data_IF_378323983311
#
_entry.id   IF_378323983311
#
_cell.length_a   1.000
_cell.length_b   1.000
_cell.length_c   1.000
_cell.angle_alpha   90.00
_cell.angle_beta   90.00
_cell.angle_gamma   90.00
#
_symmetry.space_group_name_H-M   'P 1'
#
loop_
_entity.id
_entity.type
_entity.pdbx_description
1 polymer ?
#
# COMPACT_ATOMS: atom_id res chain seq x y z
N UNK A 1 1.82 16.91 1.47
CA UNK A 1 0.86 16.46 2.37
C UNK A 1 -0.09 16.52 1.40
N UNK A 2 -0.82 14.98 2.15
CA UNK A 2 -1.79 14.20 1.61
C UNK A 2 -3.26 14.70 1.77
N UNK A 3 -3.89 15.63 0.69
CA UNK A 3 -5.26 15.63 0.93
C UNK A 3 -6.52 14.02 1.70
N UNK A 4 -5.94 14.21 2.67
CA UNK A 4 -7.41 13.00 3.22
C UNK A 4 -8.72 13.02 3.35
N UNK A 5 -8.58 14.33 2.74
CA UNK A 5 -10.40 14.38 2.05
C UNK A 5 -10.82 13.84 1.00
N UNK A 6 -9.97 14.20 -0.12
CA UNK A 6 -9.67 13.73 -1.17
C UNK A 6 -9.32 12.30 -1.31
N UNK A 7 -8.83 11.79 -0.57
CA UNK A 7 -8.31 10.09 -0.17
C UNK A 7 -9.70 9.31 0.20
N UNK A 8 -10.52 9.80 1.04
CA UNK A 8 -11.73 9.31 1.26
C UNK A 8 -13.06 9.45 0.49
N UNK A 9 -13.33 10.40 -0.34
CA UNK A 9 -14.11 11.21 -1.00
C UNK A 9 -13.57 9.86 -1.89
N UNK A 10 -12.39 9.67 -2.54
CA UNK A 10 -11.79 8.18 -3.52
C UNK A 10 -12.33 7.06 -3.18
N UNK A 11 -12.18 6.33 -2.07
CA UNK A 11 -12.16 5.23 -1.24
C UNK A 11 -13.53 5.09 -1.56
N UNK A 12 -14.34 6.20 -1.33
CA UNK A 12 -16.48 5.91 -1.33
C UNK A 12 -16.46 5.39 -2.83
N UNK A 13 -15.82 6.77 -3.61
CA UNK A 13 -16.14 6.09 -4.87
C UNK A 13 -15.79 5.07 -5.67
N UNK A 14 -14.72 4.49 -5.20
CA UNK A 14 -14.13 2.94 -5.46
C UNK A 14 -14.83 1.92 -4.57
N UNK A 15 -15.87 2.24 -3.66
CA UNK A 15 -16.38 0.91 -3.18
C UNK A 15 -15.69 0.74 -1.50
N UNK A 16 -14.38 1.41 -1.35
CA UNK A 16 -13.47 1.12 -0.54
C UNK A 16 -14.40 1.83 0.68
N UNK A 17 -14.08 0.48 1.62
CA UNK A 17 -14.16 0.71 3.34
C UNK A 17 -13.19 1.76 3.50
N UNK A 18 -13.62 3.01 4.17
CA UNK A 18 -12.68 3.91 5.27
C UNK A 18 -13.01 4.09 6.38
N UNK A 19 -11.76 4.44 7.28
CA UNK A 19 -12.00 4.92 8.50
C UNK A 19 -11.14 6.51 8.91
N UNK A 20 -11.57 7.53 9.28
CA UNK A 20 -10.99 8.37 9.62
C UNK A 20 -10.40 8.38 10.97
N UNK A 21 -8.98 8.11 11.26
CA UNK A 21 -8.91 8.09 12.79
C UNK A 21 -8.42 9.30 13.86
N UNK A 22 -7.82 10.39 13.12
CA UNK A 22 -8.06 11.89 13.63
C UNK A 22 -7.75 12.96 12.28
N UNK A 23 -7.34 13.95 12.25
CA UNK A 23 -7.46 15.10 11.50
C UNK A 23 -6.00 14.59 10.76
N UNK A 24 -5.22 13.92 11.13
CA UNK A 24 -4.08 13.47 10.20
C UNK A 24 -3.86 12.64 9.83
N UNK A 25 -4.53 11.71 9.70
CA UNK A 25 -5.00 10.09 9.53
C UNK A 25 -5.98 9.67 9.37
N UNK A 26 -6.02 8.75 7.83
CA UNK A 26 -6.79 7.84 7.47
C UNK A 26 -6.80 6.14 7.08
N UNK A 27 -7.28 5.67 7.32
CA UNK A 27 -6.87 3.78 6.98
C UNK A 27 -8.30 3.78 5.89
N UNK A 28 -7.86 3.35 5.03
CA UNK A 28 -8.22 2.48 3.62
C UNK A 28 -7.92 0.78 3.78
N UNK A 29 -9.31 0.09 4.08
CA UNK A 29 -9.51 -1.13 4.05
C UNK A 29 -9.48 -1.58 2.60
N UNK A 30 -7.90 -2.43 2.27
CA UNK A 30 -7.58 -2.67 0.97
C UNK A 30 -8.08 -4.70 0.70
N UNK A 31 -8.28 -5.08 2.00
CA UNK A 31 -8.44 -6.56 1.83
C UNK A 31 -8.89 -6.51 3.80
N UNK A 32 -9.57 -7.73 3.88
CA UNK A 32 -10.16 -7.96 5.22
C UNK A 32 -8.96 -8.24 6.39
N UNK A 33 -8.74 -7.22 7.42
CA UNK A 33 -8.26 -6.81 8.21
C UNK A 33 -7.09 -6.12 7.86
N UNK A 34 -6.73 -5.97 6.55
CA UNK A 34 -5.70 -4.94 5.91
C UNK A 34 -5.70 -3.52 5.93
N UNK A 35 -5.80 -3.02 6.42
CA UNK A 35 -5.93 -1.23 6.71
C UNK A 35 -4.32 -0.58 5.96
N UNK A 36 -4.66 0.08 4.97
CA UNK A 36 -3.74 0.73 4.02
C UNK A 36 -3.76 1.78 4.78
N UNK A 37 -2.55 2.62 5.25
CA UNK A 37 -2.60 3.90 6.35
C UNK A 37 -2.40 5.07 4.96
N UNK A 38 -2.94 6.41 5.68
CA UNK A 38 -2.11 7.31 4.59
C UNK A 38 -2.43 9.04 6.04
N UNK A 39 -1.36 9.08 6.12
CA UNK A 39 -0.95 10.18 7.60
C UNK A 39 0.10 10.83 7.28
N UNK A 40 -0.49 12.40 7.51
CA UNK A 40 0.09 13.48 7.23
C UNK A 40 1.07 13.53 8.43
N UNK A 41 2.15 14.24 9.08
CA UNK A 41 2.89 14.44 10.52
C UNK A 41 2.02 15.75 10.93
N UNK A 42 1.89 15.84 12.26
CA UNK A 42 1.01 17.14 12.95
C UNK A 42 1.73 18.41 12.26
N UNK A 43 2.36 18.99 12.17
CA UNK A 43 3.53 20.10 11.85
C UNK A 43 3.25 20.12 10.14
N UNK A 44 2.65 19.05 9.66
CA UNK A 44 2.81 19.08 7.87
C UNK A 44 3.73 19.46 7.31
N UNK A 45 4.81 18.68 7.90
CA UNK A 45 5.96 18.26 7.47
C UNK A 45 6.46 17.60 6.52
N UNK A 46 5.67 16.36 6.62
CA UNK A 46 5.87 14.69 5.91
C UNK A 46 4.89 14.12 6.14
N UNK A 47 4.99 13.36 5.41
CA UNK A 47 3.66 11.94 4.75
C UNK A 47 4.05 10.62 4.80
N UNK A 48 3.08 9.32 5.65
CA UNK A 48 3.23 8.61 5.68
C UNK A 48 2.56 7.34 4.67
N UNK A 49 2.78 6.27 4.04
CA UNK A 49 1.76 5.50 3.60
C UNK A 49 2.55 3.86 3.91
N UNK A 50 1.53 3.37 4.47
CA UNK A 50 2.03 1.99 4.86
C UNK A 50 1.03 1.11 5.54
N UNK A 51 1.18 0.10 6.27
CA UNK A 51 0.15 -0.74 6.83
C UNK A 51 0.64 -1.09 8.62
N UNK A 52 -0.78 -1.10 9.32
CA UNK A 52 -0.34 -0.87 10.99
C UNK A 52 0.29 -1.96 11.54
N UNK A 53 0.21 -3.43 10.85
CA UNK A 53 0.92 -4.45 11.45
C UNK A 53 1.77 -4.69 10.99
N UNK A 54 2.65 -4.09 10.13
CA UNK A 54 4.13 -3.95 9.74
C UNK A 54 5.43 -3.18 9.52
N UNK A 55 6.20 -3.52 9.31
CA UNK A 55 7.48 -2.09 9.89
C UNK A 55 7.07 -1.61 8.00
N UNK A 56 6.83 -1.78 7.36
CA UNK A 56 6.79 -1.44 5.64
C UNK A 56 5.67 -0.17 5.72
N UNK A 57 6.72 0.93 5.22
CA UNK A 57 6.22 2.27 4.83
C UNK A 57 6.98 3.13 3.68
N UNK A 58 6.51 3.85 3.14
CA UNK A 58 7.06 5.25 2.33
C UNK A 58 6.64 6.14 2.87
N UNK A 59 7.41 7.46 2.05
CA UNK A 59 6.44 8.68 2.49
C UNK A 59 6.94 9.59 1.12
N UNK A 60 6.23 10.62 1.26
CA UNK A 60 5.32 11.30 -0.32
C UNK A 60 4.12 11.00 -1.62
N UNK A 61 5.14 10.51 -2.68
CA UNK A 61 4.47 10.12 -3.53
C UNK A 61 4.93 8.06 -3.43
N UNK A 62 4.25 7.48 -3.77
CA UNK A 62 5.22 6.64 -3.91
C UNK A 62 5.76 5.50 -5.47
N UNK A 63 6.64 5.65 -4.89
CA UNK A 63 7.18 5.25 -6.21
C UNK A 63 7.99 3.32 -6.50
N UNK A 64 7.21 2.95 -7.25
CA UNK A 64 7.08 1.51 -7.72
C UNK A 64 8.15 0.81 -8.80
N UNK A 65 8.85 -0.01 -8.84
CA UNK A 65 9.58 -0.45 -9.93
C UNK A 65 9.03 -1.18 -10.88
N UNK A 66 8.48 -0.85 -12.28
CA UNK A 66 8.15 -1.59 -13.16
C UNK A 66 8.77 -2.53 -14.41
N UNK A 67 10.30 -2.27 -14.09
CA UNK A 67 11.02 -3.37 -14.58
C UNK A 67 12.04 -2.22 -15.36
N UNK A 68 13.52 -3.47 -15.75
CA UNK A 68 14.67 -2.61 -16.45
C UNK A 68 15.17 -0.89 -15.88
N UNK A 69 14.90 -0.82 -14.80
CA UNK A 69 15.11 0.59 -13.91
C UNK A 69 14.16 1.75 -14.38
N UNK A 70 13.03 1.43 -14.63
CA UNK A 70 11.50 2.35 -14.95
C UNK A 70 10.55 1.91 -13.74
N UNK A 71 9.92 2.98 -12.74
CA UNK A 71 9.48 3.61 -12.34
C UNK A 71 7.91 3.91 -12.17
N UNK A 72 6.92 3.64 -11.61
CA UNK A 72 5.94 4.71 -11.49
C UNK A 72 5.25 5.07 -10.56
N UNK A 73 4.88 6.21 -10.86
CA UNK A 73 4.61 7.34 -9.51
C UNK A 73 2.97 7.15 -9.50
N UNK A 74 2.71 7.08 -8.08
CA UNK A 74 1.28 6.89 -7.87
C UNK A 74 1.10 8.02 -6.70
N UNK A 75 -0.08 8.81 -6.82
CA UNK A 75 -0.25 9.83 -5.96
C UNK A 75 -1.15 8.98 -5.03
N UNK A 76 -1.73 9.25 -4.02
CA UNK A 76 -2.51 8.59 -3.02
C UNK A 76 -4.01 8.22 -3.72
N UNK A 77 -4.51 8.95 -4.04
CA UNK A 77 -6.18 8.75 -5.31
C UNK A 77 -5.54 7.40 -6.07
N UNK A 78 -4.45 8.26 -7.32
CA UNK A 78 -4.18 6.81 -8.64
C UNK A 78 -3.88 6.14 -7.42
N UNK A 79 -2.98 5.80 -6.63
CA UNK A 79 -2.72 4.44 -6.35
C UNK A 79 -3.73 3.39 -5.59
N UNK A 80 -5.32 4.39 -4.55
CA UNK A 80 -6.73 3.61 -4.90
C UNK A 80 -7.19 3.01 -6.03
N UNK A 81 -7.15 3.66 -6.86
CA UNK A 81 -7.53 3.31 -8.24
C UNK A 81 -6.90 1.53 -8.91
N UNK A 82 -5.41 2.05 -8.98
CA UNK A 82 -4.53 0.77 -9.21
C UNK A 82 -4.42 -0.39 -8.49
N UNK A 83 -5.09 0.07 -7.25
CA UNK A 83 -5.42 -1.52 -6.28
C UNK A 83 -6.11 -2.38 -6.76
N UNK A 84 -7.19 -1.46 -7.56
CA UNK A 84 -8.61 -1.68 -7.58
C UNK A 84 -8.20 -2.52 -9.01
N UNK A 85 -7.49 -2.28 -10.12
CA UNK A 85 -7.26 -2.31 -11.36
C UNK A 85 -6.43 -3.42 -11.30
N UNK A 86 -5.50 -3.84 -10.09
CA UNK A 86 -4.34 -4.93 -9.95
C UNK A 86 -3.43 -4.46 -10.73
N UNK A 87 -3.18 -2.85 -11.12
CA UNK A 87 -1.58 -2.15 -11.63
C UNK A 87 -0.53 -2.27 -10.63
N UNK A 88 -1.32 -2.39 -9.35
CA UNK A 88 -0.49 -2.66 -7.75
C UNK A 88 -0.92 -3.86 -7.64
N UNK A 89 -0.08 -4.49 -7.10
CA UNK A 89 -0.54 -5.59 -5.89
C UNK A 89 0.15 -5.54 -4.71
N UNK A 90 -0.11 -6.16 -3.44
CA UNK A 90 -0.07 -5.85 -1.91
C UNK A 90 1.24 -7.74 -2.37
N UNK A 91 2.08 -7.83 -1.71
CA UNK A 91 2.71 -8.74 -1.78
C UNK A 91 2.99 -8.76 0.16
N UNK A 92 3.03 -9.91 0.63
CA UNK A 92 2.88 -10.46 2.29
C UNK A 92 3.82 -11.50 2.48
N UNK A 93 4.91 -11.51 3.26
CA UNK A 93 6.27 -12.36 3.15
C UNK A 93 5.58 -12.77 4.78
N UNK A 94 6.18 -14.58 4.51
CA UNK A 94 5.78 -15.07 5.54
C UNK A 94 7.06 -15.80 5.84
N UNK A 95 7.06 -16.09 7.03
CA UNK A 95 7.89 -17.61 7.83
C UNK A 95 6.97 -18.29 8.25
N UNK A 96 6.76 -19.39 8.15
CA UNK A 96 5.80 -19.85 8.46
C UNK A 96 4.51 -20.03 8.19
N UNK A 97 3.61 -19.74 9.37
CA UNK A 97 2.01 -19.12 9.55
C UNK A 97 2.57 -17.64 10.00
N UNK A 98 3.60 -17.18 10.27
CA UNK A 98 3.91 -15.53 11.02
C UNK A 98 3.96 -14.96 9.49
N UNK A 99 3.14 -13.44 9.53
CA UNK A 99 3.48 -12.36 8.93
C UNK A 99 4.48 -11.92 9.31
N UNK A 100 5.93 -11.42 8.16
CA UNK A 100 6.71 -10.83 8.44
C UNK A 100 7.05 -9.18 7.91
N UNK A 101 6.58 -9.37 6.86
CA UNK A 101 6.21 -8.19 6.11
C UNK A 101 5.39 -7.97 5.45
N UNK A 102 5.11 -6.57 4.72
CA UNK A 102 4.00 -6.17 3.56
C UNK A 102 3.98 -5.13 2.82
N UNK A 103 4.03 -5.31 1.64
CA UNK A 103 4.57 -4.16 1.07
C UNK A 103 3.55 -3.94 -0.65
N UNK A 104 3.62 -3.06 -1.03
CA UNK A 104 3.28 -2.79 -2.20
C UNK A 104 4.60 -3.18 -3.49
N UNK A 105 3.27 -3.69 -5.11
CA UNK A 105 4.93 -4.09 -5.55
C UNK A 105 3.67 -3.34 -7.16
N UNK A 106 4.64 -2.90 -7.91
CA UNK A 106 3.55 -2.77 -9.28
C UNK A 106 3.77 -4.15 -10.08
N UNK A 107 2.42 -4.50 -10.88
CA UNK A 107 2.57 -6.27 -11.23
C UNK A 107 3.70 -6.25 -12.01
N UNK A 108 4.31 -5.24 -12.92
CA UNK A 108 5.19 -5.59 -13.74
C UNK A 108 6.87 -5.83 -13.28
N UNK A 109 6.56 -5.59 -12.16
CA UNK A 109 8.12 -6.00 -10.70
C UNK A 109 8.32 -7.09 -11.31
N UNK A 110 9.43 -7.34 -11.69
CA UNK A 110 10.55 -8.97 -11.97
C UNK A 110 11.76 -8.92 -10.67
N UNK A 111 11.36 -8.19 -10.00
CA UNK A 111 13.11 -8.50 -9.19
C UNK A 111 13.08 -9.18 -7.88
N UNK A 112 11.26 -9.08 -7.11
CA UNK A 112 11.33 -9.64 -5.69
C UNK A 112 11.65 -11.19 -5.14
N UNK A 113 11.74 -12.09 -6.34
CA UNK A 113 11.74 -13.49 -5.87
C UNK A 113 13.22 -14.43 -6.17
N UNK A 114 13.82 -13.34 -5.75
CA UNK A 114 15.42 -13.93 -6.05
C UNK A 114 16.17 -13.79 -4.59
N UNK A 115 15.36 -13.41 -3.77
CA UNK A 115 16.84 -13.32 -2.64
C UNK A 115 15.52 -14.54 -1.36
N UNK A 116 14.46 -15.05 -1.81
CA UNK A 116 13.75 -15.83 -0.91
C UNK A 116 14.62 -17.34 0.27
N UNK A 117 14.78 -17.14 1.22
CA UNK A 117 15.34 -18.20 2.24
C UNK A 117 14.40 -19.58 2.47
N UNK A 118 15.00 -20.45 2.60
CA UNK A 118 14.34 -21.58 3.03
C UNK A 118 13.14 -21.57 3.94
N UNK A 119 11.99 -21.67 3.75
CA UNK A 119 10.96 -21.54 4.67
C UNK A 119 10.38 -20.07 4.62
N UNK A 120 10.70 -19.34 3.49
CA UNK A 120 10.11 -17.99 3.53
C UNK A 120 8.87 -18.33 2.67
N UNK A 121 7.36 -17.90 2.58
CA UNK A 121 6.80 -17.96 1.59
C UNK A 121 6.25 -16.52 1.11
N UNK A 122 6.32 -16.10 -0.13
CA UNK A 122 5.59 -15.07 -0.58
C UNK A 122 4.40 -14.84 -1.09
N UNK A 123 3.36 -14.28 -0.68
CA UNK A 123 1.80 -14.08 -1.13
C UNK A 123 1.06 -12.91 -1.35
N UNK A 124 0.66 -12.92 -2.88
CA UNK A 124 0.69 -12.24 -3.67
C UNK A 124 -1.09 -11.47 -3.45
N UNK A 125 -1.43 -10.47 -3.30
CA UNK A 125 -2.87 -10.16 -3.11
C UNK A 125 -3.45 -9.22 -4.18
N UNK A 126 -4.51 -9.45 -4.80
CA UNK A 126 -5.50 -8.40 -5.24
C UNK A 126 -6.44 -8.03 -4.11
N UNK A 127 -6.85 -6.73 -4.18
CA UNK A 127 -7.91 -5.98 -3.87
C UNK A 127 -9.47 -6.73 -5.05
N UNK A 128 -10.26 -7.20 -4.21
CA UNK A 128 -11.50 -7.95 -5.03
C UNK A 128 -12.77 -7.19 -4.35
N UNK A 129 -13.11 -6.51 -5.26
CA UNK A 129 -14.22 -5.97 -4.47
C UNK A 129 -15.49 -6.59 -4.92
#
# INVERSE_FOLDING_TARGET
MYDLCAIEETSLLLGLSCNRVDEYEIEVLIAPDTPLVFANTENGTDTYLGFNDVPWHTHGTLLLETGDSTFAEFGPEELLAALISGEVLIVAQYFGDELKDRWLVHRNDNSEFRYMEPGEELRIYRIGT
#
